data_IF_305360434984
#
_entry.id   IF_305360434984
#
_cell.length_a   1.000
_cell.length_b   1.000
_cell.length_c   1.000
_cell.angle_alpha   90.00
_cell.angle_beta   90.00
_cell.angle_gamma   90.00
#
_symmetry.space_group_name_H-M   'P 1'
#
loop_
_entity.id
_entity.type
_entity.pdbx_description
1 polymer ?
#
# COMPACT_ATOMS: atom_id res chain seq x y z
N UNK A 1 3.44 -21.68 44.41
CA UNK A 1 4.19 -20.73 43.76
C UNK A 1 3.73 -21.12 42.03
N UNK A 2 4.10 -22.55 41.97
CA UNK A 2 4.47 -22.82 40.16
C UNK A 2 2.88 -22.51 39.53
N UNK A 3 1.70 -22.84 39.82
CA UNK A 3 0.83 -22.34 39.69
C UNK A 3 0.55 -21.23 38.99
N UNK A 4 0.87 -19.79 39.85
CA UNK A 4 0.53 -18.56 39.71
C UNK A 4 1.51 -18.09 38.72
N UNK A 5 3.07 -18.34 38.61
CA UNK A 5 3.73 -19.01 37.42
C UNK A 5 3.14 -19.27 36.00
N UNK A 6 2.61 -19.93 36.19
CA UNK A 6 2.12 -20.84 34.66
C UNK A 6 0.60 -19.52 34.32
N UNK A 7 0.05 -19.51 35.17
CA UNK A 7 -1.50 -18.20 34.93
C UNK A 7 -0.48 -17.13 34.29
N UNK A 8 0.50 -16.84 34.60
CA UNK A 8 1.39 -15.02 34.83
C UNK A 8 1.59 -15.82 32.51
N UNK A 9 2.29 -16.93 32.46
CA UNK A 9 2.75 -17.29 31.02
C UNK A 9 1.84 -17.23 30.50
N UNK A 10 0.70 -17.86 30.68
CA UNK A 10 -0.77 -17.97 30.15
C UNK A 10 -1.41 -16.58 29.58
N UNK A 11 -1.36 -15.88 30.57
CA UNK A 11 -1.87 -14.04 29.86
C UNK A 11 -1.14 -13.70 29.16
N UNK A 12 0.23 -13.86 29.45
CA UNK A 12 1.18 -13.29 28.28
C UNK A 12 1.07 -13.54 27.13
N UNK A 13 1.14 -15.10 27.32
CA UNK A 13 0.93 -15.50 25.61
C UNK A 13 -0.35 -15.00 24.83
N UNK A 14 -1.26 -14.76 25.95
CA UNK A 14 -2.54 -14.67 24.92
C UNK A 14 -2.61 -12.93 24.91
N UNK A 15 -1.70 -11.66 25.45
CA UNK A 15 -1.47 -10.96 25.50
C UNK A 15 -1.01 -10.33 23.89
N UNK A 16 0.32 -11.81 23.92
CA UNK A 16 0.40 -11.34 22.49
C UNK A 16 0.13 -11.75 21.42
N UNK A 17 -0.56 -12.96 21.59
CA UNK A 17 -1.29 -13.26 20.59
C UNK A 17 -2.73 -12.35 20.01
N UNK A 18 -3.21 -11.60 20.76
CA UNK A 18 -3.95 -10.50 20.69
C UNK A 18 -3.52 -9.16 20.10
N UNK A 19 -2.35 -9.21 19.98
CA UNK A 19 -1.24 -8.41 19.48
C UNK A 19 -0.76 -8.26 18.17
N UNK A 20 -1.06 -9.28 17.92
CA UNK A 20 -0.56 -10.14 16.75
C UNK A 20 -1.56 -10.39 15.54
N UNK A 21 -2.94 -10.79 16.21
CA UNK A 21 -4.30 -10.47 15.54
C UNK A 21 -4.42 -9.29 15.41
N UNK A 22 -4.93 -8.14 15.92
CA UNK A 22 -4.91 -6.77 15.74
C UNK A 22 -4.01 -5.96 14.66
N UNK A 23 -2.84 -6.39 15.14
CA UNK A 23 -1.70 -5.83 13.94
C UNK A 23 -1.33 -6.13 12.72
N UNK A 24 -2.09 -7.07 12.46
CA UNK A 24 -2.12 -7.87 11.04
C UNK A 24 -1.77 -6.07 9.71
N UNK A 25 -0.98 -6.39 8.79
CA UNK A 25 -1.32 -5.47 7.98
C UNK A 25 -2.26 -4.86 7.22
N UNK A 26 -3.15 -3.99 6.66
CA UNK A 26 -4.05 -3.81 5.94
C UNK A 26 -4.36 -3.98 4.94
N UNK A 27 -3.05 -4.26 4.43
CA UNK A 27 -3.33 -4.82 2.64
C UNK A 27 -1.75 -5.83 2.41
N UNK A 28 -2.14 -6.25 0.93
CA UNK A 28 -0.88 -6.45 0.72
C UNK A 28 -0.58 -6.75 -0.87
N UNK A 29 0.25 -5.88 -1.55
CA UNK A 29 0.61 -5.66 -2.54
C UNK A 29 0.99 -6.80 -3.42
N UNK A 30 0.61 -6.81 -4.49
CA UNK A 30 1.11 -8.05 -5.21
C UNK A 30 2.22 -7.60 -6.10
N UNK A 31 3.27 -8.18 -6.58
CA UNK A 31 4.76 -7.76 -6.78
C UNK A 31 4.48 -7.17 -8.50
N UNK A 32 3.65 -7.53 -9.32
CA UNK A 32 3.80 -7.53 -10.80
C UNK A 32 2.65 -6.25 -10.60
N UNK A 33 3.20 -5.44 -11.54
CA UNK A 33 2.82 -4.41 -12.03
C UNK A 33 2.59 -4.12 -13.96
N UNK A 34 2.01 -3.35 -14.29
CA UNK A 34 1.66 -3.18 -15.58
C UNK A 34 1.46 -1.93 -16.19
N UNK A 35 2.15 -1.66 -17.49
CA UNK A 35 1.73 -0.34 -18.00
C UNK A 35 0.50 -0.95 -18.84
N UNK A 36 -0.51 0.34 -18.89
CA UNK A 36 -1.45 0.33 -19.78
C UNK A 36 -1.43 1.36 -20.32
N UNK A 37 -1.65 1.92 -21.65
CA UNK A 37 -1.85 2.64 -22.57
C UNK A 37 -3.75 3.01 -22.71
N UNK A 38 -4.32 4.35 -22.16
CA UNK A 38 -5.29 4.93 -22.17
C UNK A 38 -5.17 6.18 -23.08
N UNK A 39 -5.93 6.49 -23.82
CA UNK A 39 -6.14 7.63 -25.29
C UNK A 39 -4.55 7.48 -25.39
N UNK A 40 -4.03 8.75 -25.27
CA UNK A 40 -2.53 9.20 -25.09
C UNK A 40 -1.74 9.05 -23.98
N UNK A 41 -2.27 8.04 -22.87
CA UNK A 41 -1.72 8.47 -21.36
C UNK A 41 -1.06 6.93 -21.08
N UNK A 42 -0.02 6.79 -20.41
CA UNK A 42 0.92 5.78 -20.21
C UNK A 42 0.69 5.69 -18.46
N UNK A 43 -0.24 4.83 -18.41
CA UNK A 43 -0.89 4.10 -16.77
C UNK A 43 0.06 2.91 -16.06
N UNK A 44 0.96 3.27 -14.71
CA UNK A 44 1.41 2.65 -14.09
C UNK A 44 -0.34 1.47 -13.21
N UNK A 45 0.13 0.49 -13.69
CA UNK A 45 -1.18 -0.40 -12.65
C UNK A 45 -0.49 -1.19 -11.70
N UNK A 46 -0.85 -0.97 -10.26
CA UNK A 46 -0.46 -1.90 -9.65
C UNK A 46 -2.00 -2.20 -8.96
N UNK A 47 -1.76 -3.93 -8.61
CA UNK A 47 -2.45 -4.53 -8.00
C UNK A 47 -2.24 -5.11 -6.45
N UNK A 48 -3.21 -5.16 -5.71
CA UNK A 48 -3.25 -5.54 -4.33
C UNK A 48 -4.36 -6.17 -3.59
N UNK A 49 -4.38 -6.95 -2.68
CA UNK A 49 -5.44 -7.01 -1.43
C UNK A 49 -5.60 -6.23 -0.37
N UNK A 50 -6.91 -5.68 -0.40
CA UNK A 50 -6.86 -4.74 0.83
C UNK A 50 -8.14 -5.56 1.71
N UNK A 51 -8.05 -4.95 2.77
CA UNK A 51 -9.48 -5.62 3.89
C UNK A 51 -10.19 -4.40 3.82
N UNK A 52 -11.72 -4.71 3.85
CA UNK A 52 -12.66 -4.11 4.11
C UNK A 52 -12.61 -3.39 5.05
N UNK A 53 -12.95 -1.86 4.88
CA UNK A 53 -13.15 -1.17 6.10
C UNK A 53 -14.42 -1.51 7.08
N UNK A 54 -13.89 -2.09 7.94
CA UNK A 54 -14.88 -2.50 8.98
C UNK A 54 -15.22 -1.22 9.76
N UNK A 55 -16.82 -0.76 10.00
CA UNK A 55 -17.34 0.02 11.08
C UNK A 55 -17.67 -0.79 12.69
N UNK A 56 -17.78 -1.98 12.51
CA UNK A 56 -18.26 -2.29 13.55
C UNK A 56 -17.26 -4.04 13.54
N UNK A 57 -17.24 -4.57 15.30
CA UNK A 57 -15.77 -5.61 16.09
C UNK A 57 -16.48 -6.67 14.75
N UNK A 58 -17.62 -7.26 14.22
CA UNK A 58 -17.63 -8.43 13.45
C UNK A 58 -17.20 -8.42 12.38
N UNK A 59 -17.53 -7.47 11.65
CA UNK A 59 -16.24 -7.55 10.11
C UNK A 59 -14.88 -6.80 10.29
N UNK A 60 -14.46 -6.28 11.51
CA UNK A 60 -12.92 -6.77 12.08
C UNK A 60 -12.66 -8.61 12.01
N UNK A 61 -13.39 -8.82 12.68
CA UNK A 61 -12.96 -10.22 13.27
C UNK A 61 -13.11 -11.64 11.91
N UNK A 62 -13.84 -11.15 11.06
CA UNK A 62 -14.55 -12.07 9.55
C UNK A 62 -13.12 -11.72 8.70
N UNK A 63 -12.55 -10.45 8.76
CA UNK A 63 -11.39 -9.79 8.16
C UNK A 63 -11.35 -10.09 6.64
N UNK A 64 -12.83 -10.14 6.00
CA UNK A 64 -13.09 -9.87 4.65
C UNK A 64 -11.85 -9.25 3.70
N UNK A 65 -11.37 -9.55 2.61
CA UNK A 65 -10.12 -8.76 1.48
C UNK A 65 -10.82 -8.96 0.29
N UNK A 66 -10.82 -7.76 -0.43
CA UNK A 66 -10.92 -7.56 -1.80
C UNK A 66 -9.82 -7.11 -2.64
N UNK A 67 -9.65 -7.66 -3.90
CA UNK A 67 -8.79 -6.84 -4.89
C UNK A 67 -8.67 -5.51 -5.16
N UNK A 68 -8.20 -4.59 -5.19
CA UNK A 68 -8.01 -3.71 -5.24
C UNK A 68 -7.05 -2.73 -6.60
N UNK A 69 -7.04 -1.85 -7.44
CA UNK A 69 -6.03 -1.52 -8.15
C UNK A 69 -5.66 0.07 -7.87
N UNK A 70 -4.78 0.37 -8.19
CA UNK A 70 -3.99 1.93 -8.01
C UNK A 70 -4.08 1.89 -9.52
N UNK A 71 -4.23 3.37 -10.25
CA UNK A 71 -3.49 3.91 -11.60
C UNK A 71 -2.61 5.10 -10.89
N UNK A 72 -1.54 5.08 -11.86
CA UNK A 72 -0.36 6.34 -11.44
C UNK A 72 -0.34 7.09 -13.46
N UNK A 73 -0.97 8.41 -13.56
CA UNK A 73 -0.65 7.94 -14.93
C UNK A 73 1.04 9.00 -14.69
N UNK A 74 1.70 7.92 -15.65
CA UNK A 74 2.80 8.74 -16.05
C UNK A 74 3.43 9.95 -17.17
N UNK A 75 4.13 10.83 -16.86
CA UNK A 75 4.32 12.27 -17.96
C UNK A 75 4.86 11.39 -19.08
N UNK A 76 5.70 10.48 -18.94
CA UNK A 76 6.77 9.70 -20.25
C UNK A 76 6.71 8.16 -20.25
N UNK A 77 7.23 7.39 -20.95
CA UNK A 77 7.14 6.19 -21.53
C UNK A 77 8.64 5.63 -20.76
N UNK A 78 9.47 4.91 -20.33
CA UNK A 78 10.57 4.73 -19.10
C UNK A 78 11.79 3.90 -19.25
N UNK A 79 13.12 4.83 -18.73
CA UNK A 79 14.00 4.34 -17.95
C UNK A 79 13.98 5.55 -16.70
N UNK A 80 14.68 5.04 -15.98
CA UNK A 80 14.72 6.12 -15.28
C UNK A 80 14.21 6.77 -13.99
N UNK A 81 14.11 8.14 -13.46
CA UNK A 81 13.27 8.13 -12.30
C UNK A 81 11.97 9.43 -12.59
N UNK A 82 11.27 8.99 -11.74
CA UNK A 82 9.72 10.13 -12.08
C UNK A 82 9.56 10.20 -10.50
N UNK A 83 9.52 11.59 -10.76
CA UNK A 83 9.60 12.22 -9.19
C UNK A 83 7.81 12.65 -9.15
N UNK A 84 7.19 12.41 -8.06
CA UNK A 84 6.03 12.29 -7.44
C UNK A 84 5.15 13.32 -7.73
N UNK A 85 5.87 14.97 -8.23
CA UNK A 85 5.05 15.79 -7.92
C UNK A 85 5.08 16.15 -9.23
N UNK A 86 5.09 15.06 -10.59
CA UNK A 86 5.03 15.05 -11.88
C UNK A 86 3.84 14.14 -12.33
N UNK A 87 3.76 13.38 -11.08
CA UNK A 87 2.25 12.46 -11.65
C UNK A 87 1.12 13.47 -11.29
N UNK A 88 0.24 13.34 -12.03
CA UNK A 88 -1.10 13.88 -11.94
C UNK A 88 -2.25 13.55 -11.36
N UNK A 89 -2.88 14.55 -10.55
CA UNK A 89 -3.61 13.95 -9.11
C UNK A 89 -5.10 14.77 -10.11
N UNK A 90 -6.38 13.90 -9.76
CA UNK A 90 -7.54 14.90 -9.69
C UNK A 90 -7.58 16.16 -8.94
N UNK A 91 -8.22 16.98 -9.85
CA UNK A 91 -8.41 18.42 -8.97
C UNK A 91 -9.25 18.14 -7.42
N UNK A 92 -8.94 18.38 -5.97
CA UNK A 92 -9.22 18.67 -4.97
C UNK A 92 -8.61 17.07 -3.98
N UNK A 93 -7.61 16.66 -4.54
CA UNK A 93 -6.58 15.47 -4.27
C UNK A 93 -5.38 16.25 -3.60
N UNK A 94 -4.89 15.69 -2.88
CA UNK A 94 -3.46 15.93 -2.23
C UNK A 94 -2.23 15.17 -3.55
N UNK A 95 -1.21 16.06 -3.82
CA UNK A 95 -0.47 15.79 -4.66
C UNK A 95 0.27 15.10 -4.44
N UNK A 96 1.53 14.28 -5.12
CA UNK A 96 2.10 13.04 -4.65
C UNK A 96 3.70 13.81 -4.19
N UNK A 97 4.14 13.53 -3.11
CA UNK A 97 6.10 13.82 -3.14
C UNK A 97 6.66 12.39 -3.34
N UNK A 98 8.09 12.27 -3.81
CA UNK A 98 8.79 10.99 -3.49
C UNK A 98 9.10 10.57 -5.08
N UNK A 99 9.17 9.25 -5.61
CA UNK A 99 9.44 8.99 -6.66
C UNK A 99 8.54 8.13 -7.24
N UNK A 100 8.92 7.16 -8.61
CA UNK A 100 8.47 5.78 -8.98
C UNK A 100 10.40 5.80 -10.06
N UNK A 101 10.87 4.64 -9.34
CA UNK A 101 11.80 4.77 -10.33
C UNK A 101 12.05 3.22 -11.43
N UNK A 102 12.52 3.74 -12.21
CA UNK A 102 12.40 2.58 -13.11
C UNK A 102 13.71 1.75 -13.30
N UNK A 103 13.94 0.21 -13.21
CA UNK A 103 15.73 -0.07 -14.01
C UNK A 103 15.06 -1.50 -14.33
N UNK A 104 14.78 -1.13 -16.18
CA UNK A 104 14.71 -2.50 -16.84
C UNK A 104 12.97 -3.06 -16.93
N UNK A 105 12.88 -4.00 -16.32
CA UNK A 105 11.74 -4.43 -15.25
C UNK A 105 11.68 -4.26 -14.04
N UNK A 106 12.71 -3.91 -13.01
CA UNK A 106 12.45 -3.71 -11.60
C UNK A 106 11.52 -2.06 -11.89
N UNK A 107 10.52 -1.92 -11.14
CA UNK A 107 10.21 -0.67 -10.35
C UNK A 107 10.00 -0.29 -8.87
N UNK A 108 9.84 0.40 -8.07
CA UNK A 108 10.16 0.83 -6.60
C UNK A 108 9.27 2.08 -6.95
N UNK A 109 8.62 1.96 -6.26
CA UNK A 109 7.44 3.22 -5.85
C UNK A 109 7.74 3.23 -4.72
N UNK A 110 7.67 4.77 -4.24
CA UNK A 110 8.40 5.61 -2.65
C UNK A 110 7.51 6.72 -2.94
N UNK A 111 6.18 6.72 -2.93
CA UNK A 111 5.63 7.88 -2.90
C UNK A 111 4.69 8.02 -1.79
N UNK A 112 4.46 9.62 -1.39
CA UNK A 112 3.79 10.19 -0.22
C UNK A 112 2.73 11.42 -0.36
N UNK A 113 1.70 11.24 0.41
CA UNK A 113 0.70 12.00 0.06
C UNK A 113 1.42 13.58 0.93
N UNK A 114 1.40 14.82 -0.20
CA UNK A 114 1.38 15.52 0.51
C UNK A 114 0.58 16.51 1.01
N UNK A 115 -0.25 15.90 2.22
CA UNK A 115 -0.83 16.41 3.23
C UNK A 115 -0.63 17.61 3.89
N UNK A 116 -2.03 18.90 3.36
CA UNK A 116 -1.55 19.91 3.68
C UNK A 116 -2.29 20.24 4.95
N UNK A 117 -3.24 19.25 5.32
CA UNK A 117 -4.14 19.68 6.66
C UNK A 117 -3.26 19.23 7.74
N UNK A 118 -2.08 18.31 7.85
CA UNK A 118 -1.82 18.11 9.26
C UNK A 118 0.20 18.80 8.67
N UNK A 119 0.38 18.86 7.43
CA UNK A 119 1.78 18.98 7.23
C UNK A 119 2.56 18.09 7.74
N UNK A 120 2.05 16.99 7.22
CA UNK A 120 2.80 15.79 7.18
C UNK A 120 2.75 14.77 5.74
N UNK A 121 3.64 14.14 5.78
CA UNK A 121 4.18 13.44 3.90
C UNK A 121 3.66 12.01 5.16
N UNK A 122 2.31 11.34 4.75
CA UNK A 122 2.12 9.75 4.97
C UNK A 122 2.11 9.03 3.63
N UNK A 123 2.80 7.67 3.87
CA UNK A 123 3.24 6.90 2.87
C UNK A 123 2.45 6.25 2.36
N UNK A 124 2.35 6.41 0.56
CA UNK A 124 1.40 5.64 0.13
C UNK A 124 1.40 4.17 0.51
N UNK A 125 0.25 3.50 0.72
CA UNK A 125 -0.01 1.93 0.70
C UNK A 125 0.43 0.82 -0.15
N UNK A 126 0.66 1.91 -1.35
CA UNK A 126 1.21 1.23 -3.03
C UNK A 126 2.83 1.45 -3.10
N UNK A 127 3.25 1.67 -1.76
CA UNK A 127 4.82 1.84 -1.95
C UNK A 127 5.23 0.55 -1.83
N UNK A 128 6.63 0.19 -2.87
CA UNK A 128 7.48 -1.58 -2.66
C UNK A 128 7.92 -1.53 -3.71
N UNK A 129 8.67 -2.72 -4.00
CA UNK A 129 9.01 -2.93 -4.81
C UNK A 129 8.18 -4.23 -5.67
N UNK A 130 8.21 -3.56 -7.14
CA UNK A 130 7.52 -4.23 -8.57
C UNK A 130 8.18 -4.82 -9.31
N UNK A 131 7.79 -5.84 -10.72
CA UNK A 131 8.37 -6.59 -11.77
C UNK A 131 7.60 -5.53 -12.52
N UNK A 132 7.97 -5.11 -13.64
CA UNK A 132 7.30 -4.90 -14.64
C UNK A 132 6.76 -6.17 -15.24
N UNK A 133 5.56 -6.41 -15.93
CA UNK A 133 5.13 -7.49 -16.86
C UNK A 133 4.61 -7.47 -18.19
N UNK A 134 4.52 -7.68 -19.08
CA UNK A 134 3.58 -7.44 -20.56
C UNK A 134 2.25 -8.00 -19.87
N UNK A 135 0.87 -7.03 -19.98
CA UNK A 135 0.02 -7.74 -19.56
C UNK A 135 0.04 -8.68 -21.54
#
# INVERSE_FOLDING_TARGET
MRKRKITRIIILAFAVFIVIVLFRPSGENYKDAYLRKIDNETLLVLKGKRKLMAHDPISIFIGKTYEDSILFPLPYVLDGIISGNRIDVKKGYYKYKGNIEFRGTKIKVNLFYDNNDNGKLEPLDWNGDYNLVKE
#
